data_IF_329358580917
#
_entry.id   IF_329358580917
#
_cell.length_a   1.000
_cell.length_b   1.000
_cell.length_c   1.000
_cell.angle_alpha   90.00
_cell.angle_beta   90.00
_cell.angle_gamma   90.00
#
_symmetry.space_group_name_H-M   'P 1'
#
loop_
_entity.id
_entity.type
_entity.pdbx_description
1 polymer ?
#
# COMPACT_ATOMS: atom_id res chain seq x y z
N UNK A 1 -19.07 1.45 -5.46
CA UNK A 1 -18.12 1.49 -6.38
C UNK A 1 -17.43 2.68 -7.04
N UNK A 2 -16.26 2.51 -7.39
CA UNK A 2 -15.71 3.86 -7.43
C UNK A 2 -17.38 4.72 -8.40
N UNK A 3 -16.52 5.90 -8.66
CA UNK A 3 -18.13 7.00 -9.49
C UNK A 3 -18.28 6.73 -10.92
N UNK A 4 -16.92 6.19 -11.05
CA UNK A 4 -17.05 6.26 -12.92
C UNK A 4 -16.72 4.80 -13.25
N UNK A 5 -17.05 3.75 -12.32
CA UNK A 5 -17.22 2.06 -12.50
C UNK A 5 -17.77 1.93 -14.01
N UNK A 6 -18.56 2.12 -14.61
CA UNK A 6 -18.85 1.77 -15.80
C UNK A 6 -17.95 1.75 -17.18
N UNK A 7 -16.71 2.80 -16.62
CA UNK A 7 -15.86 3.27 -17.46
C UNK A 7 -14.44 2.49 -16.93
N UNK A 8 -14.15 1.66 -16.09
CA UNK A 8 -13.67 1.34 -15.03
C UNK A 8 -13.08 0.03 -15.43
N UNK A 9 -11.98 -0.70 -15.46
CA UNK A 9 -11.39 -1.50 -15.50
C UNK A 9 -11.33 -2.79 -13.97
N UNK A 10 -12.03 -3.20 -13.77
CA UNK A 10 -12.36 -3.85 -12.11
C UNK A 10 -12.06 -5.16 -11.56
N UNK A 11 -11.05 -5.85 -10.95
CA UNK A 11 -10.75 -7.01 -10.85
C UNK A 11 -11.22 -6.99 -9.34
N UNK A 12 -12.13 -8.48 -9.59
CA UNK A 12 -13.16 -8.60 -8.30
C UNK A 12 -12.96 -10.45 -8.24
N UNK A 13 -13.81 -10.79 -7.28
CA UNK A 13 -14.13 -12.39 -6.92
C UNK A 13 -15.20 -12.36 -6.53
N UNK A 14 -16.33 -13.21 -7.19
CA UNK A 14 -17.58 -13.92 -6.79
C UNK A 14 -17.74 -15.20 -6.75
N UNK A 15 -19.20 -15.70 -6.00
CA UNK A 15 -19.55 -17.23 -5.83
C UNK A 15 -20.78 -17.14 -6.32
N UNK A 16 -21.00 -17.51 -7.02
CA UNK A 16 -22.79 -18.30 -7.53
C UNK A 16 -23.18 -19.38 -7.09
N UNK A 17 -22.80 -19.96 -5.82
CA UNK A 17 -22.82 -21.56 -5.53
C UNK A 17 -22.15 -22.50 -5.99
N UNK A 18 -21.06 -22.09 -6.70
CA UNK A 18 -20.42 -23.34 -8.05
C UNK A 18 -18.72 -23.04 -6.83
N UNK A 19 -18.68 -22.04 -6.52
CA UNK A 19 -17.34 -21.66 -5.76
C UNK A 19 -16.58 -20.29 -5.94
N UNK A 20 -15.92 -20.04 -4.89
CA UNK A 20 -14.62 -18.62 -5.34
C UNK A 20 -14.58 -18.27 -7.00
N UNK A 21 -14.77 -17.34 -8.05
CA UNK A 21 -15.11 -17.46 -9.39
C UNK A 21 -14.00 -15.86 -9.53
N UNK A 22 -12.75 -15.76 -10.11
CA UNK A 22 -12.47 -14.40 -9.97
C UNK A 22 -13.35 -13.95 -11.48
N UNK A 23 -13.45 -12.92 -11.38
CA UNK A 23 -14.07 -11.58 -12.52
C UNK A 23 -13.05 -10.79 -13.25
N UNK A 24 -13.87 -10.12 -14.01
CA UNK A 24 -13.03 -9.01 -14.66
C UNK A 24 -14.58 -7.88 -14.79
N UNK A 25 -14.65 -7.19 -14.02
CA UNK A 25 -15.40 -5.65 -14.95
C UNK A 25 -14.93 -4.81 -15.78
N UNK A 26 -15.61 -4.97 -17.00
CA UNK A 26 -15.52 -3.77 -18.23
C UNK A 26 -16.05 -3.59 -18.47
N UNK A 27 -16.76 -2.30 -19.01
CA UNK A 27 -17.92 -1.58 -19.89
C UNK A 27 -19.27 -2.01 -19.63
N UNK A 28 -19.17 -2.15 -18.23
CA UNK A 28 -20.68 -2.21 -17.18
C UNK A 28 -20.90 -3.82 -17.19
N UNK A 29 -19.72 -4.92 -17.57
CA UNK A 29 -20.09 -6.02 -17.71
C UNK A 29 -19.52 -7.09 -16.47
N UNK A 30 -19.94 -8.19 -16.71
CA UNK A 30 -18.45 -9.09 -15.64
C UNK A 30 -18.61 -10.22 -16.97
N UNK A 31 -17.17 -10.58 -16.47
CA UNK A 31 -16.15 -11.84 -16.87
C UNK A 31 -15.91 -12.35 -16.19
N UNK A 32 -15.85 -14.26 -16.19
CA UNK A 32 -15.62 -15.02 -15.33
C UNK A 32 -14.16 -14.76 -15.86
N UNK A 33 -13.48 -15.50 -15.09
CA UNK A 33 -12.51 -15.52 -15.47
C UNK A 33 -11.62 -16.75 -14.92
N UNK A 34 -12.65 -17.67 -14.53
CA UNK A 34 -12.16 -18.69 -13.41
C UNK A 34 -11.17 -19.93 -14.72
N UNK A 35 -11.52 -19.85 -15.98
CA UNK A 35 -11.58 -20.68 -16.98
C UNK A 35 -9.76 -20.16 -17.86
N UNK A 36 -9.63 -19.17 -17.58
CA UNK A 36 -7.89 -18.37 -17.55
C UNK A 36 -7.42 -18.51 -16.42
N UNK A 37 -8.00 -18.20 -15.45
CA UNK A 37 -6.98 -18.64 -14.24
C UNK A 37 -7.98 -18.81 -12.98
N UNK A 38 -7.85 -19.70 -11.93
CA UNK A 38 -8.71 -20.53 -11.26
C UNK A 38 -8.48 -19.54 -9.90
N UNK A 39 -7.55 -18.77 -9.90
CA UNK A 39 -7.65 -17.93 -8.86
C UNK A 39 -7.58 -16.33 -9.34
N UNK A 40 -7.39 -15.73 -8.44
CA UNK A 40 -7.03 -13.72 -8.62
C UNK A 40 -5.74 -13.44 -8.04
N UNK A 41 -5.16 -14.54 -7.74
CA UNK A 41 -3.66 -14.72 -7.46
C UNK A 41 -2.91 -15.08 -9.05
N UNK A 42 -3.47 -16.04 -9.33
CA UNK A 42 -2.71 -17.18 -10.91
C UNK A 42 -3.23 -15.97 -11.76
N UNK A 43 -4.67 -15.03 -11.66
CA UNK A 43 -4.94 -13.96 -13.02
C UNK A 43 -3.70 -13.18 -13.10
N UNK A 44 -3.56 -12.42 -12.04
CA UNK A 44 -2.81 -11.65 -11.61
C UNK A 44 -1.38 -11.91 -12.47
N UNK A 45 -0.48 -12.93 -11.56
CA UNK A 45 0.55 -13.38 -12.27
C UNK A 45 0.74 -13.64 -13.46
N UNK A 46 -0.40 -13.97 -14.73
CA UNK A 46 -0.46 -14.49 -15.80
C UNK A 46 -0.79 -13.26 -16.63
N UNK A 47 -1.10 -12.19 -15.93
CA UNK A 47 -1.61 -10.49 -17.14
C UNK A 47 -1.85 -10.91 -17.99
N UNK A 48 -2.80 -12.18 -18.17
CA UNK A 48 -4.15 -11.86 -18.93
C UNK A 48 -5.48 -11.30 -18.58
N UNK A 49 -5.49 -10.04 -19.01
CA UNK A 49 -6.98 -9.41 -18.71
C UNK A 49 -7.88 -9.25 -19.92
N UNK A 50 -7.60 -10.18 -20.84
CA UNK A 50 -8.37 -9.90 -22.32
C UNK A 50 -9.50 -10.67 -21.65
N UNK A 51 -11.00 -9.38 -21.77
CA UNK A 51 -11.80 -10.17 -21.19
C UNK A 51 -12.65 -11.15 -22.44
N UNK A 52 -11.67 -10.81 -23.27
CA UNK A 52 -12.52 -11.99 -24.52
C UNK A 52 -12.02 -13.33 -24.60
N UNK A 53 -11.20 -13.73 -23.52
CA UNK A 53 -10.94 -14.67 -23.06
C UNK A 53 -11.58 -15.64 -21.74
N UNK A 54 -12.34 -14.75 -21.38
CA UNK A 54 -13.13 -14.87 -20.23
C UNK A 54 -14.86 -15.25 -20.34
N UNK A 55 -15.83 -15.62 -19.73
CA UNK A 55 -17.15 -15.99 -19.98
C UNK A 55 -18.19 -14.49 -19.65
N UNK A 56 -18.51 -14.03 -20.61
CA UNK A 56 -19.74 -12.85 -20.41
C UNK A 56 -20.55 -13.42 -19.34
N UNK A 57 -21.11 -12.49 -18.04
CA UNK A 57 -21.77 -13.13 -17.54
C UNK A 57 -23.13 -12.25 -17.28
N UNK A 58 -22.94 -10.94 -18.69
CA UNK A 58 -24.04 -10.12 -18.49
C UNK A 58 -23.64 -8.36 -17.63
N UNK A 59 -24.70 -7.42 -17.37
CA UNK A 59 -24.18 -6.17 -16.58
C UNK A 59 -24.17 -6.89 -15.14
N UNK A 60 -23.47 -6.04 -14.70
CA UNK A 60 -23.26 -6.54 -13.45
C UNK A 60 -24.28 -5.39 -12.78
N UNK A 61 -25.12 -4.88 -12.49
CA UNK A 61 -26.29 -4.50 -12.30
C UNK A 61 -27.54 -5.64 -12.41
N UNK A 62 -27.26 -6.38 -13.21
CA UNK A 62 -28.08 -7.91 -13.40
C UNK A 62 -28.12 -8.93 -12.63
N UNK A 63 -26.79 -8.97 -11.79
CA UNK A 63 -26.23 -9.89 -10.80
C UNK A 63 -26.31 -9.82 -9.89
N UNK A 64 -26.97 -8.50 -9.28
CA UNK A 64 -27.09 -8.25 -7.50
C UNK A 64 -26.32 -8.85 -6.59
N UNK A 65 -24.99 -8.22 -7.08
CA UNK A 65 -23.95 -8.74 -5.77
C UNK A 65 -23.92 -8.09 -4.99
N UNK A 66 -23.67 -8.86 -3.87
CA UNK A 66 -24.18 -8.33 -2.52
C UNK A 66 -22.79 -9.28 -2.08
N UNK A 67 -22.42 -8.64 -1.24
CA UNK A 67 -21.32 -9.47 0.10
C UNK A 67 -22.01 -10.12 1.36
N UNK A 68 -23.22 -10.02 1.15
CA UNK A 68 -23.83 -10.90 2.00
C UNK A 68 -24.06 -12.72 2.19
N UNK A 69 -23.94 -12.97 3.27
CA UNK A 69 -23.64 -14.42 2.76
C UNK A 69 -24.89 -15.40 2.08
N UNK A 70 -26.01 -15.30 2.32
CA UNK A 70 -26.87 -15.44 1.21
C UNK A 70 -27.02 -15.20 -0.01
N UNK A 71 -26.59 -14.46 -0.18
CA UNK A 71 -26.46 -13.50 -1.67
C UNK A 71 -26.60 -14.64 -2.50
N UNK A 72 -27.16 -14.78 -3.82
CA UNK A 72 -26.88 -15.93 -4.89
C UNK A 72 -25.93 -15.46 -5.67
N UNK A 73 -25.06 -14.17 -5.60
CA UNK A 73 -24.00 -13.70 -5.85
C UNK A 73 -23.50 -13.04 -5.47
N UNK A 74 -22.88 -13.80 -4.42
CA UNK A 74 -21.91 -13.24 -3.28
C UNK A 74 -20.80 -12.50 -3.45
N UNK A 75 -20.31 -11.54 -3.07
CA UNK A 75 -19.04 -10.40 -3.52
C UNK A 75 -18.36 -10.97 -2.45
N UNK A 76 -17.05 -11.72 -2.56
CA UNK A 76 -15.93 -11.91 -1.91
C UNK A 76 -14.55 -10.93 -2.00
N UNK A 77 -13.75 -11.78 -1.18
CA UNK A 77 -12.66 -10.22 -1.40
C UNK A 77 -12.04 -10.57 -2.47
N UNK A 78 -11.26 -9.65 -3.00
CA UNK A 78 -10.40 -10.21 -4.42
C UNK A 78 -9.40 -10.47 -3.97
N UNK A 79 -8.74 -10.44 -2.68
CA UNK A 79 -7.12 -10.81 -2.40
C UNK A 79 -7.51 -12.11 -1.62
N UNK A 80 -7.01 -13.58 -2.57
CA UNK A 80 -7.18 -14.68 -2.21
C UNK A 80 -6.04 -15.47 -1.52
N UNK A 81 -4.87 -15.93 -2.44
CA UNK A 81 -3.81 -16.18 -2.24
C UNK A 81 -2.84 -15.11 -1.42
N UNK A 82 -3.03 -14.03 -1.83
CA UNK A 82 -1.87 -12.68 -1.41
C UNK A 82 -1.90 -12.68 -0.09
N UNK A 83 -1.12 -12.27 0.48
CA UNK A 83 -0.65 -11.86 2.03
C UNK A 83 -1.19 -10.14 1.95
N UNK A 84 -1.72 -9.60 2.81
CA UNK A 84 -1.94 -8.20 2.43
C UNK A 84 -0.88 -7.73 3.61
N UNK A 85 -0.06 -6.87 2.24
CA UNK A 85 1.56 -5.94 2.76
C UNK A 85 0.97 -4.55 2.90
N UNK A 86 1.47 -3.76 4.15
CA UNK A 86 1.45 -2.38 4.00
C UNK A 86 2.77 -2.02 3.95
N UNK A 87 2.98 -1.15 2.85
CA UNK A 87 4.36 -0.27 2.82
C UNK A 87 4.46 1.23 4.14
N UNK A 88 4.95 1.33 5.02
CA UNK A 88 4.86 2.54 6.00
C UNK A 88 5.86 3.19 5.40
N UNK A 89 5.31 4.76 5.01
CA UNK A 89 6.25 5.72 4.78
C UNK A 89 6.56 6.62 6.00
N UNK A 90 6.99 5.83 7.19
CA UNK A 90 7.14 6.74 8.75
C UNK A 90 7.31 8.21 8.22
N UNK A 91 6.33 9.12 8.87
CA UNK A 91 6.61 10.50 9.17
C UNK A 91 8.14 11.10 9.34
N UNK A 92 9.12 10.88 8.44
CA UNK A 92 10.22 11.15 8.30
C UNK A 92 10.78 12.21 9.34
N UNK A 93 9.88 13.60 9.46
CA UNK A 93 9.53 14.52 10.88
C UNK A 93 9.30 14.38 12.18
N UNK A 94 8.26 13.19 12.42
CA UNK A 94 8.03 12.45 13.23
C UNK A 94 9.46 11.78 14.28
N UNK A 95 9.90 10.95 13.38
CA UNK A 95 11.22 10.07 13.76
C UNK A 95 12.24 11.00 14.24
N UNK A 96 12.29 12.26 13.15
CA UNK A 96 13.70 13.31 13.59
C UNK A 96 13.23 14.15 14.40
N UNK A 97 12.05 14.50 15.07
CA UNK A 97 11.67 15.20 16.29
C UNK A 97 12.33 14.30 17.28
N UNK A 98 11.77 13.21 17.57
CA UNK A 98 11.77 12.12 18.52
C UNK A 98 13.38 12.01 18.90
N UNK A 99 14.36 12.10 17.68
CA UNK A 99 15.67 11.83 17.75
C UNK A 99 16.21 13.15 18.76
N UNK A 100 15.74 14.75 18.48
CA UNK A 100 16.06 15.86 18.66
C UNK A 100 15.69 16.10 20.10
N UNK A 101 14.48 15.32 20.77
CA UNK A 101 13.74 15.56 22.10
C UNK A 101 14.83 14.73 22.92
N UNK A 102 14.87 12.98 22.51
CA UNK A 102 15.94 12.21 23.11
C UNK A 102 17.59 12.84 23.23
N UNK A 103 17.87 13.38 22.34
CA UNK A 103 19.00 14.13 22.56
C UNK A 103 18.94 15.12 23.40
N UNK A 104 18.38 16.35 23.36
CA UNK A 104 17.95 17.14 24.37
C UNK A 104 17.47 17.01 25.40
N UNK A 105 17.08 15.41 25.74
CA UNK A 105 17.12 15.66 26.95
C UNK A 105 15.03 16.26 28.00
N UNK A 106 15.02 17.14 26.97
CA UNK A 106 13.60 17.91 27.60
C UNK A 106 14.19 18.86 27.42
N UNK A 107 15.38 19.47 27.05
CA UNK A 107 15.87 21.16 27.21
C UNK A 107 15.71 21.91 25.97
N UNK A 108 14.69 22.66 25.72
CA UNK A 108 14.15 23.49 24.71
C UNK A 108 15.15 24.22 24.17
N UNK A 109 16.18 24.62 24.75
CA UNK A 109 17.93 25.50 24.16
C UNK A 109 18.43 24.22 23.17
N UNK A 110 18.68 23.28 24.08
CA UNK A 110 19.38 21.98 23.46
C UNK A 110 18.77 21.67 22.32
N UNK A 111 17.79 21.31 21.89
CA UNK A 111 16.80 20.63 21.09
C UNK A 111 16.80 21.84 20.15
N UNK A 112 16.91 23.16 20.29
CA UNK A 112 16.95 24.48 19.23
C UNK A 112 18.19 24.43 18.70
N UNK A 113 19.22 24.23 19.28
CA UNK A 113 21.11 23.72 19.00
C UNK A 113 21.05 22.60 18.19
N UNK A 114 20.57 22.00 18.44
CA UNK A 114 20.56 20.05 17.43
C UNK A 114 19.60 20.40 16.29
N UNK A 115 18.78 21.20 16.16
CA UNK A 115 17.74 20.98 15.04
C UNK A 115 18.81 22.26 14.32
N UNK A 116 19.17 23.66 14.67
CA UNK A 116 19.81 24.17 13.62
C UNK A 116 21.00 23.65 13.32
N UNK A 117 21.77 22.86 14.24
CA UNK A 117 22.97 22.17 13.21
C UNK A 117 22.39 21.39 12.22
N UNK A 118 21.46 20.57 12.69
CA UNK A 118 21.06 19.59 11.48
C UNK A 118 20.88 20.47 10.33
N UNK A 119 19.57 21.42 10.46
CA UNK A 119 19.45 22.18 8.99
C UNK A 119 20.74 22.68 8.45
N UNK A 120 21.46 23.06 8.89
CA UNK A 120 22.77 23.65 8.30
C UNK A 120 23.52 22.92 7.91
N UNK A 121 23.37 21.42 7.56
CA UNK A 121 24.32 20.63 7.00
C UNK A 121 23.38 19.88 5.96
N UNK A 122 22.16 19.89 6.24
CA UNK A 122 20.83 19.66 5.01
C UNK A 122 20.88 20.61 3.72
N UNK A 123 21.09 21.86 4.37
CA UNK A 123 20.94 22.82 3.57
C UNK A 123 19.49 23.78 3.23
N UNK A 124 18.40 23.08 4.49
CA UNK A 124 17.32 23.83 4.24
C UNK A 124 16.56 23.17 5.45
N UNK A 125 15.41 23.24 5.47
CA UNK A 125 14.66 22.11 6.02
C UNK A 125 14.68 20.88 6.87
N UNK A 126 14.67 20.32 7.82
CA UNK A 126 13.87 19.40 8.32
C UNK A 126 12.82 18.74 7.66
N UNK A 127 12.07 19.72 7.71
CA UNK A 127 10.47 19.34 7.67
C UNK A 127 10.24 18.87 6.42
N UNK A 128 11.13 19.46 5.01
CA UNK A 128 10.87 18.99 3.95
C UNK A 128 12.08 18.11 3.19
N UNK A 129 12.44 17.23 4.09
CA UNK A 129 13.03 16.21 3.54
C UNK A 129 11.96 14.94 3.17
N UNK A 130 12.33 14.67 1.80
CA UNK A 130 11.63 13.74 1.40
C UNK A 130 12.72 12.48 1.79
N UNK A 131 12.34 11.06 2.19
CA UNK A 131 12.69 9.90 1.68
C UNK A 131 13.27 9.80 0.58
N UNK A 132 14.61 9.24 1.23
CA UNK A 132 15.31 8.41 -0.75
C UNK A 132 16.16 9.42 -1.19
N UNK A 133 15.79 11.29 -1.25
CA UNK A 133 16.61 12.08 -1.53
C UNK A 133 17.70 12.69 -0.99
N UNK A 134 18.77 13.03 -2.01
CA UNK A 134 20.25 13.23 -2.01
C UNK A 134 19.69 14.34 -0.98
N UNK A 135 18.73 14.74 0.07
CA UNK A 135 19.09 15.92 1.18
C UNK A 135 18.88 14.84 2.38
N UNK A 136 17.93 13.72 2.34
CA UNK A 136 17.78 12.57 3.25
C UNK A 136 19.30 11.79 3.56
N UNK A 137 19.53 11.50 2.28
CA UNK A 137 21.44 11.00 2.66
C UNK A 137 22.16 12.01 3.41
N UNK A 138 22.34 12.96 3.21
CA UNK A 138 22.96 14.55 3.52
C UNK A 138 22.85 14.35 5.02
N UNK A 139 21.44 14.66 5.72
CA UNK A 139 21.12 14.41 6.64
C UNK A 139 21.32 12.78 7.74
N UNK A 140 21.10 11.75 7.06
CA UNK A 140 21.58 10.55 7.02
C UNK A 140 23.17 10.30 7.53
N UNK A 141 23.79 11.28 6.56
CA UNK A 141 25.84 11.35 7.35
C UNK A 141 25.82 11.75 8.38
N UNK A 142 24.77 13.02 8.37
CA UNK A 142 25.25 13.62 9.50
C UNK A 142 24.60 13.63 11.19
N UNK A 143 23.76 12.70 11.06
CA UNK A 143 23.33 12.17 12.33
C UNK A 143 24.34 10.68 12.24
N UNK A 144 24.68 10.60 11.59
CA UNK A 144 25.76 9.04 11.59
C UNK A 144 27.02 9.90 12.29
N UNK A 145 27.25 11.11 11.60
CA UNK A 145 28.78 11.55 12.53
C UNK A 145 28.50 12.35 13.22
N UNK A 146 27.14 12.33 14.01
CA UNK A 146 26.87 12.83 15.38
C UNK A 146 26.27 11.90 16.04
N UNK A 147 26.39 10.73 16.06
CA UNK A 147 26.25 9.46 16.64
C UNK A 147 24.65 9.27 17.08
N UNK A 148 23.97 10.22 16.07
CA UNK A 148 22.49 10.00 16.41
C UNK A 148 21.74 8.98 15.70
N UNK A 149 22.49 8.44 15.10
CA UNK A 149 21.86 7.26 13.56
C UNK A 149 20.99 6.08 14.94
N UNK A 150 20.30 5.70 13.98
CA UNK A 150 19.77 4.50 14.60
C UNK A 150 18.80 3.70 13.24
N UNK A 151 18.79 2.57 13.21
CA UNK A 151 18.05 1.68 12.64
C UNK A 151 16.61 2.49 11.67
N UNK A 152 15.97 3.22 13.04
CA UNK A 152 14.64 3.22 13.13
C UNK A 152 14.61 4.51 11.97
N UNK A 153 15.70 5.37 11.74
CA UNK A 153 15.80 6.59 10.80
C UNK A 153 15.46 6.11 9.62
N UNK A 154 16.31 4.61 9.15
CA UNK A 154 16.66 4.04 7.71
C UNK A 154 14.76 3.73 7.38
N UNK A 155 14.45 3.57 8.20
CA UNK A 155 12.68 3.49 7.52
C UNK A 155 11.87 4.52 7.37
N UNK A 156 12.53 5.98 8.30
CA UNK A 156 11.88 7.01 7.77
C UNK A 156 12.71 8.25 6.84
N UNK A 157 13.91 8.25 6.42
CA UNK A 157 14.68 8.91 5.74
C UNK A 157 14.83 8.02 4.68
N UNK A 158 15.31 6.82 4.73
CA UNK A 158 15.93 5.62 3.63
C UNK A 158 15.60 6.04 2.81
N UNK A 159 15.84 5.23 1.49
CA UNK A 159 14.96 5.07 0.19
C UNK A 159 14.10 3.96 0.31
N UNK A 160 14.43 3.01 1.09
CA UNK A 160 13.24 1.84 1.17
C UNK A 160 12.20 2.20 1.85
N UNK A 161 10.93 1.46 1.69
CA UNK A 161 10.01 1.69 2.35
C UNK A 161 9.57 0.06 3.43
N UNK A 162 9.25 0.67 4.65
CA UNK A 162 8.88 -0.47 5.62
C UNK A 162 7.65 -0.95 5.21
N UNK A 163 7.88 -2.45 5.39
CA UNK A 163 7.17 -3.95 4.70
C UNK A 163 6.57 -4.74 5.91
N UNK A 164 5.12 -4.01 6.39
CA UNK A 164 4.33 -4.52 7.36
C UNK A 164 3.59 -5.32 6.87
N UNK A 165 3.52 -7.09 7.25
CA UNK A 165 2.15 -7.93 7.03
C UNK A 165 1.09 -7.50 7.95
N UNK A 166 -0.03 -7.45 7.39
CA UNK A 166 -1.29 -6.85 7.46
C UNK A 166 -2.08 -8.02 7.73
N UNK A 167 -2.08 -8.93 6.98
CA UNK A 167 -2.83 -10.07 7.10
C UNK A 167 -2.17 -11.64 6.41
N UNK A 168 -2.11 -12.43 6.74
CA UNK A 168 -1.92 -13.80 6.09
C UNK A 168 -3.02 -14.21 5.17
N UNK A 169 -2.51 -14.93 4.38
CA UNK A 169 -3.42 -15.59 3.29
C UNK A 169 -4.79 -16.16 3.32
N UNK A 170 -5.78 -16.10 2.61
CA UNK A 170 -7.33 -15.59 3.56
C UNK A 170 -7.78 -15.29 4.63
N UNK A 171 -7.09 -14.31 5.09
CA UNK A 171 -7.53 -13.39 6.25
C UNK A 171 -8.45 -12.34 5.77
N UNK A 172 -9.06 -11.55 4.77
CA UNK A 172 -9.67 -10.97 4.09
C UNK A 172 -11.35 -11.60 3.84
#
# INVERSE_FOLDING_TARGET
MPADWEQAALLGRIDRGDGPTPVIVRGGRVYDMSAVAPTVADLIAGGDYDTGTGTDLGPLDDLNVSPAADARTRLLSPIDLHVVKASGVTFAVSALERVIEERARGDASAATAVRARLEERVGGSIRSVVPGSPEAAALKAALIEDGMWSQYLEVAIGPDAEIFTKGPTLST
#
